data_IF_630939740254
#
_entry.id   IF_630939740254
#
_cell.length_a   1.000
_cell.length_b   1.000
_cell.length_c   1.000
_cell.angle_alpha   90.00
_cell.angle_beta   90.00
_cell.angle_gamma   90.00
#
_symmetry.space_group_name_H-M   'P 1'
#
loop_
_entity.id
_entity.type
_entity.pdbx_description
1 polymer ?
#
# COMPACT_ATOMS: atom_id res chain seq x y z
N UNK A 1 -11.25 -33.19 0.28
CA UNK A 1 -10.70 -32.21 -0.71
C UNK A 1 -9.95 -31.06 -0.13
N UNK A 2 -8.28 -31.36 -0.44
CA UNK A 2 -7.37 -30.14 -0.02
C UNK A 2 -7.72 -28.50 -0.11
N UNK A 3 -7.80 -28.01 1.15
CA UNK A 3 -7.84 -26.29 1.17
C UNK A 3 -6.45 -25.84 0.42
N UNK A 4 -5.85 -26.60 0.34
CA UNK A 4 -4.39 -26.00 -0.15
C UNK A 4 -4.15 -25.22 -1.46
N UNK A 5 -5.36 -25.87 -2.12
CA UNK A 5 -5.50 -25.68 -3.65
C UNK A 5 -6.70 -24.90 -4.28
N UNK A 6 -7.79 -23.59 -3.94
CA UNK A 6 -8.42 -22.92 -3.62
C UNK A 6 -7.49 -21.68 -4.84
N UNK A 7 -7.73 -21.09 -5.39
CA UNK A 7 -7.37 -20.59 -6.00
C UNK A 7 -7.77 -19.34 -5.83
N UNK A 8 -9.38 -19.40 -5.76
CA UNK A 8 -10.31 -18.20 -5.59
C UNK A 8 -10.63 -18.16 -3.83
N UNK A 9 -9.86 -17.39 -3.43
CA UNK A 9 -10.58 -17.12 -1.42
C UNK A 9 -10.24 -15.55 -1.52
N UNK A 10 -11.83 -15.02 -0.91
CA UNK A 10 -11.68 -14.16 -0.68
C UNK A 10 -10.60 -13.09 -0.53
N UNK A 11 -9.63 -13.07 -0.24
CA UNK A 11 -8.35 -11.94 -0.45
C UNK A 11 -7.34 -12.03 -1.68
N UNK A 12 -7.38 -13.63 -2.07
CA UNK A 12 -6.55 -13.43 -3.12
C UNK A 12 -7.25 -12.92 -4.71
N UNK A 13 -9.13 -12.92 -4.30
CA UNK A 13 -9.89 -12.35 -5.67
C UNK A 13 -9.37 -10.27 -5.28
N UNK A 14 -9.40 -10.12 -3.63
CA UNK A 14 -9.05 -8.81 -3.71
C UNK A 14 -7.64 -8.12 -3.78
N UNK A 15 -6.80 -8.74 -3.83
CA UNK A 15 -5.18 -8.61 -4.76
C UNK A 15 -5.49 -8.50 -5.66
N UNK A 16 -5.98 -9.67 -6.60
CA UNK A 16 -6.60 -9.47 -7.84
C UNK A 16 -7.02 -8.46 -8.47
N UNK A 17 -8.19 -7.66 -7.70
CA UNK A 17 -8.79 -6.86 -8.05
C UNK A 17 -7.54 -5.66 -7.79
N UNK A 18 -6.96 -5.41 -6.88
CA UNK A 18 -5.50 -4.57 -6.50
C UNK A 18 -4.70 -4.53 -7.52
N UNK A 19 -4.37 -5.82 -8.39
CA UNK A 19 -3.33 -5.31 -9.35
C UNK A 19 -3.73 -5.21 -10.78
N UNK A 20 -5.68 -5.15 -11.10
CA UNK A 20 -6.13 -4.83 -11.86
C UNK A 20 -6.45 -3.33 -11.83
N UNK A 21 -6.73 -2.43 -10.33
CA UNK A 21 -6.81 -1.13 -10.13
C UNK A 21 -5.39 -0.12 -10.02
N UNK A 22 -4.35 -1.06 -10.61
CA UNK A 22 -2.90 -0.14 -10.56
C UNK A 22 -2.93 0.57 -11.98
N UNK A 23 -2.90 -0.39 -13.19
CA UNK A 23 -3.10 0.39 -14.39
C UNK A 23 -4.17 1.32 -14.30
N UNK A 24 -4.69 0.95 -13.76
CA UNK A 24 -6.54 2.02 -14.09
C UNK A 24 -6.11 3.21 -13.35
N UNK A 25 -5.30 3.09 -12.13
CA UNK A 25 -4.77 4.21 -11.53
C UNK A 25 -3.88 4.94 -12.25
N UNK A 26 -2.95 4.39 -12.46
CA UNK A 26 -1.99 5.47 -13.12
C UNK A 26 -2.49 5.78 -14.93
N UNK A 27 -3.69 5.17 -15.45
CA UNK A 27 -4.25 5.51 -16.76
C UNK A 27 -5.04 6.60 -15.95
N UNK A 28 -6.04 6.67 -15.35
CA UNK A 28 -6.39 8.09 -14.92
C UNK A 28 -5.62 9.54 -13.83
N UNK A 29 -4.51 8.94 -13.31
CA UNK A 29 -3.15 10.02 -13.41
C UNK A 29 -2.79 10.46 -14.55
N UNK A 30 -2.02 9.60 -15.22
CA UNK A 30 -1.35 9.90 -16.74
C UNK A 30 -1.75 10.56 -17.63
N UNK A 31 -3.21 9.98 -17.89
CA UNK A 31 -3.97 10.31 -18.95
C UNK A 31 -5.09 11.58 -18.84
N UNK A 32 -6.03 11.46 -18.64
CA UNK A 32 -7.23 12.28 -18.26
C UNK A 32 -6.88 13.21 -16.66
N UNK A 33 -6.20 13.46 -16.07
CA UNK A 33 -5.38 13.82 -15.22
C UNK A 33 -6.40 14.12 -14.08
N UNK A 34 -7.54 12.84 -13.82
CA UNK A 34 -8.45 13.22 -13.09
C UNK A 34 -8.38 12.58 -11.73
N UNK A 35 -7.72 14.00 -10.76
CA UNK A 35 -6.88 13.58 -10.00
C UNK A 35 -7.88 13.21 -8.65
N UNK A 36 -9.60 13.60 -8.91
CA UNK A 36 -10.74 13.18 -7.52
C UNK A 36 -10.98 11.93 -8.08
N UNK A 37 -11.56 11.18 -9.13
CA UNK A 37 -11.06 10.10 -9.43
C UNK A 37 -9.95 9.09 -9.36
N UNK A 38 -8.45 9.57 -9.26
CA UNK A 38 -7.43 8.53 -8.96
C UNK A 38 -7.31 8.58 -7.47
N UNK A 39 -8.07 9.52 -6.59
CA UNK A 39 -7.83 9.57 -5.34
C UNK A 39 -8.88 8.79 -4.93
N UNK A 40 -10.19 8.48 -5.48
CA UNK A 40 -10.97 7.72 -5.11
C UNK A 40 -11.03 6.46 -5.24
N UNK A 41 -10.21 6.15 -6.44
CA UNK A 41 -9.54 4.75 -6.74
C UNK A 41 -8.56 4.52 -5.62
N UNK A 42 -7.38 5.76 -4.96
CA UNK A 42 -6.73 5.57 -4.24
C UNK A 42 -6.91 4.69 -2.80
N UNK A 43 -8.25 5.80 -1.94
CA UNK A 43 -8.93 5.21 -1.03
C UNK A 43 -9.97 3.91 -1.01
N UNK A 44 -10.24 4.14 -1.95
CA UNK A 44 -11.55 2.39 -2.22
C UNK A 44 -10.28 1.26 -2.28
N UNK A 45 -9.30 1.16 -3.24
CA UNK A 45 -8.01 0.24 -2.76
C UNK A 45 -7.49 0.05 -0.99
N UNK A 46 -7.54 1.16 -0.39
CA UNK A 46 -6.77 1.12 0.62
C UNK A 46 -7.74 0.31 1.64
N UNK A 47 -9.26 0.52 1.45
CA UNK A 47 -9.93 0.05 2.29
C UNK A 47 -10.14 -1.59 1.83
N UNK A 48 -9.60 -1.67 0.87
CA UNK A 48 -9.92 -2.74 0.44
C UNK A 48 -8.88 -4.02 0.59
N UNK A 49 -7.39 -3.06 1.06
CA UNK A 49 -6.51 -3.92 1.62
C UNK A 49 -6.98 -4.01 2.93
N UNK A 50 -7.65 -2.81 3.32
CA UNK A 50 -7.29 -3.29 5.42
C UNK A 50 -8.54 -5.01 5.53
N UNK A 51 -9.36 -4.54 4.20
CA UNK A 51 -10.53 -5.57 4.71
C UNK A 51 -9.93 -6.68 4.40
N UNK A 52 -9.24 -7.18 3.33
CA UNK A 52 -8.70 -8.19 3.37
C UNK A 52 -8.04 -8.74 3.97
N UNK A 53 -6.94 -8.29 4.81
CA UNK A 53 -6.04 -8.42 5.47
C UNK A 53 -6.53 -8.64 6.91
N UNK A 54 -7.70 -8.18 7.09
CA UNK A 54 -8.72 -8.38 8.57
C UNK A 54 -9.51 -9.43 8.12
N UNK A 55 -10.49 -9.66 7.10
CA UNK A 55 -10.57 -11.18 6.88
C UNK A 55 -9.61 -12.11 6.38
N UNK A 56 -8.51 -11.84 6.08
CA UNK A 56 -7.43 -13.38 6.23
C UNK A 56 -7.10 -13.93 7.42
N UNK A 57 -7.06 -12.96 8.25
CA UNK A 57 -7.09 -12.90 9.82
C UNK A 57 -8.08 -14.07 10.80
N UNK A 58 -9.13 -13.49 9.99
CA UNK A 58 -10.08 -13.43 10.60
C UNK A 58 -10.82 -15.22 10.37
N UNK A 59 -10.67 -15.50 9.14
CA UNK A 59 -11.07 -16.88 8.41
C UNK A 59 -9.94 -18.19 8.10
N UNK A 60 -8.68 -17.69 8.47
CA UNK A 60 -7.61 -18.85 8.49
C UNK A 60 -7.58 -19.63 7.04
N UNK A 61 -8.03 -18.43 5.96
CA UNK A 61 -7.90 -19.12 4.61
C UNK A 61 -6.85 -18.63 4.01
N UNK A 62 -5.55 -18.92 4.34
CA UNK A 62 -4.20 -18.82 3.88
C UNK A 62 -4.02 -19.52 2.47
N UNK A 63 -4.45 -19.41 1.47
CA UNK A 63 -3.82 -19.85 0.42
C UNK A 63 -1.97 -19.57 0.14
N UNK A 64 -1.46 -20.72 0.33
CA UNK A 64 0.19 -20.69 -0.55
C UNK A 64 0.50 -19.67 -1.88
N UNK A 65 -0.53 -19.66 -2.91
CA UNK A 65 -0.21 -18.30 -3.85
C UNK A 65 -0.24 -17.41 -3.27
N UNK A 66 -2.12 -17.32 -2.46
CA UNK A 66 -2.29 -16.16 -1.95
C UNK A 66 -1.12 -14.90 -1.34
N UNK A 67 -0.23 -16.18 0.14
CA UNK A 67 0.68 -16.03 0.28
C UNK A 67 1.75 -14.82 -0.09
N UNK A 68 2.22 -15.25 -1.21
CA UNK A 68 2.78 -14.87 -2.43
C UNK A 68 2.07 -13.73 -3.39
N UNK A 69 1.28 -13.52 -3.65
CA UNK A 69 1.18 -12.54 -4.74
C UNK A 69 0.49 -11.41 -3.73
N UNK A 70 0.02 -11.57 -2.48
CA UNK A 70 -0.47 -10.29 -1.60
C UNK A 70 1.11 -9.40 -1.58
N UNK A 71 2.12 -9.62 -1.27
CA UNK A 71 2.96 -9.12 -0.67
C UNK A 71 3.23 -8.11 -1.96
N UNK A 72 3.52 -9.18 -3.87
CA UNK A 72 3.55 -8.92 -5.08
C UNK A 72 2.46 -7.60 -5.46
N UNK A 73 1.42 -8.06 -5.28
CA UNK A 73 0.63 -7.02 -5.50
C UNK A 73 0.26 -5.19 -4.51
N UNK A 74 0.46 -5.86 -3.39
CA UNK A 74 1.00 -4.45 -2.29
C UNK A 74 2.41 -3.60 -2.94
N UNK A 75 3.21 -3.95 -3.56
CA UNK A 75 4.24 -3.58 -3.52
C UNK A 75 4.14 -2.80 -5.28
N UNK A 76 4.01 -3.64 -6.09
CA UNK A 76 3.24 -2.94 -7.37
C UNK A 76 2.34 -1.74 -7.34
N UNK A 77 1.61 -1.66 -6.55
CA UNK A 77 0.53 -0.84 -5.95
C UNK A 77 1.07 0.25 -5.67
N UNK A 78 1.69 -0.08 -4.89
CA UNK A 78 2.83 1.05 -4.10
C UNK A 78 3.53 2.10 -4.73
N UNK A 79 4.56 0.96 -5.47
CA UNK A 79 5.26 1.82 -6.77
C UNK A 79 4.07 2.58 -7.68
N UNK A 80 3.66 2.14 -8.18
CA UNK A 80 2.46 2.71 -8.88
C UNK A 80 1.72 3.96 -8.54
N UNK A 81 1.26 3.99 -7.53
CA UNK A 81 0.84 5.44 -6.44
C UNK A 81 2.29 6.24 -6.46
N UNK A 82 3.55 5.99 -6.01
CA UNK A 82 4.32 6.62 -6.19
C UNK A 82 5.41 7.14 -6.88
N UNK A 83 5.03 6.01 -7.77
CA UNK A 83 5.71 6.91 -9.15
C UNK A 83 4.36 7.99 -9.83
N UNK A 84 3.52 7.72 -10.21
CA UNK A 84 2.01 8.03 -10.55
C UNK A 84 2.26 9.42 -9.96
N UNK A 85 2.32 9.59 -8.71
CA UNK A 85 2.57 10.85 -7.91
C UNK A 85 3.77 11.37 -8.62
N UNK A 86 4.91 11.02 -8.10
CA UNK A 86 6.26 11.76 -8.80
C UNK A 86 5.93 12.46 -9.68
N UNK A 87 5.51 11.47 -11.12
CA UNK A 87 5.36 11.75 -12.32
C UNK A 87 4.69 13.12 -12.46
N UNK A 88 3.60 13.46 -11.88
CA UNK A 88 2.70 14.68 -11.33
C UNK A 88 3.32 15.47 -10.96
N UNK A 89 4.46 15.49 -10.48
CA UNK A 89 5.07 16.28 -9.77
C UNK A 89 4.32 16.60 -7.98
N UNK A 90 3.66 15.83 -7.79
CA UNK A 90 2.71 15.75 -6.51
C UNK A 90 3.76 15.94 -5.31
N UNK A 91 4.42 14.71 -5.40
CA UNK A 91 5.31 14.44 -4.63
C UNK A 91 7.31 14.63 -5.01
N UNK A 92 8.13 15.15 -4.48
CA UNK A 92 9.37 15.37 -4.71
C UNK A 92 10.11 13.93 -5.44
N UNK A 93 11.19 13.65 -6.48
CA UNK A 93 11.60 12.45 -6.68
C UNK A 93 12.46 12.02 -5.66
N UNK A 94 12.94 12.26 -4.52
CA UNK A 94 13.48 11.88 -3.13
C UNK A 94 12.45 10.35 -2.60
N UNK A 95 11.29 11.35 -2.31
CA UNK A 95 10.37 10.37 -1.97
C UNK A 95 10.13 9.25 -2.30
N UNK A 96 9.49 9.56 -4.18
CA UNK A 96 9.74 8.45 -4.96
C UNK A 96 10.49 7.12 -4.93
N UNK A 97 12.16 7.35 -4.53
CA UNK A 97 13.15 6.73 -4.29
C UNK A 97 12.85 6.09 -2.91
N UNK A 98 13.01 6.95 -2.01
CA UNK A 98 12.91 6.60 -0.61
C UNK A 98 12.15 5.80 0.17
N UNK A 99 10.73 5.71 0.00
CA UNK A 99 9.81 4.92 0.17
C UNK A 99 10.04 3.33 -0.28
N UNK A 100 10.44 2.77 -1.87
CA UNK A 100 10.73 1.65 -1.83
C UNK A 100 11.85 1.18 -1.39
N UNK A 101 13.00 2.25 -1.59
CA UNK A 101 14.39 1.86 -0.69
C UNK A 101 14.05 1.48 0.82
N UNK A 102 13.47 2.25 1.81
CA UNK A 102 12.88 1.81 2.70
C UNK A 102 12.56 0.53 3.61
N UNK A 103 11.30 0.16 1.77
CA UNK A 103 11.06 -1.47 2.20
C UNK A 103 11.80 -2.24 1.68
N UNK A 104 12.40 -1.89 0.51
CA UNK A 104 13.55 -3.39 0.39
C UNK A 104 14.62 -3.34 1.66
N UNK A 105 14.98 -2.10 2.34
CA UNK A 105 16.15 -2.27 3.12
C UNK A 105 15.37 -2.71 4.84
N UNK A 106 14.05 -2.70 5.00
CA UNK A 106 13.40 -3.73 5.84
C UNK A 106 13.19 -4.85 5.69
N UNK A 107 12.84 -5.26 4.53
CA UNK A 107 12.63 -6.43 3.85
C UNK A 107 14.15 -7.45 3.99
N UNK A 108 14.97 -6.57 3.53
CA UNK A 108 16.30 -7.43 3.59
C UNK A 108 16.93 -7.19 4.79
N UNK A 109 16.94 -6.55 6.32
CA UNK A 109 17.23 -6.66 7.15
C UNK A 109 16.25 -7.24 8.62
N UNK A 110 15.67 -7.36 7.85
CA UNK A 110 14.07 -8.76 9.21
C UNK A 110 14.99 -9.78 8.95
N UNK A 111 15.27 -10.87 7.66
CA UNK A 111 15.50 -12.37 7.94
C UNK A 111 17.22 -11.82 8.37
N UNK A 112 18.29 -10.40 7.67
CA UNK A 112 19.56 -10.82 8.37
C UNK A 112 19.27 -10.86 9.61
N UNK A 113 18.84 -10.17 10.29
CA UNK A 113 18.47 -10.29 11.73
C UNK A 113 18.27 -11.05 12.61
N UNK A 114 17.57 -12.01 11.87
CA UNK A 114 16.81 -13.68 12.34
C UNK A 114 17.98 -14.53 12.43
N UNK A 115 18.71 -14.40 10.91
CA UNK A 115 19.83 -15.50 10.41
C UNK A 115 21.09 -15.18 12.12
N UNK A 116 21.31 -14.16 12.66
CA UNK A 116 21.87 -13.95 13.47
C UNK A 116 21.29 -14.16 15.39
N UNK A 117 20.25 -14.52 15.35
CA UNK A 117 19.47 -14.87 16.50
C UNK A 117 18.45 -13.72 17.05
N UNK A 118 18.46 -13.20 16.41
CA UNK A 118 17.22 -11.97 16.99
C UNK A 118 16.15 -12.32 16.64
N UNK A 119 15.38 -12.88 17.38
CA UNK A 119 13.77 -13.64 16.92
C UNK A 119 12.92 -12.60 16.98
N UNK A 120 12.83 -11.80 17.09
CA UNK A 120 12.25 -10.53 17.85
C UNK A 120 12.57 -9.03 17.63
N UNK A 121 12.89 -8.60 16.22
CA UNK A 121 12.66 -7.20 16.11
C UNK A 121 11.03 -6.58 16.80
N UNK A 122 11.61 -6.15 18.02
CA UNK A 122 10.19 -5.21 18.90
C UNK A 122 9.41 -4.18 17.46
N UNK A 123 8.73 -5.01 17.22
CA UNK A 123 7.89 -3.90 16.15
C UNK A 123 7.72 -2.61 17.05
N UNK A 124 8.58 -1.81 16.80
CA UNK A 124 8.73 -0.45 17.57
C UNK A 124 7.89 0.13 16.93
N UNK A 125 6.41 0.42 18.02
CA UNK A 125 5.26 1.33 17.90
C UNK A 125 5.29 2.50 17.48
N UNK A 126 7.10 2.85 17.48
CA UNK A 126 7.61 3.91 17.13
C UNK A 126 7.57 4.38 15.36
N UNK A 127 7.69 2.87 14.74
CA UNK A 127 7.56 2.89 13.30
C UNK A 127 5.82 2.96 12.46
N UNK A 128 5.15 2.59 13.52
CA UNK A 128 3.78 2.28 13.54
C UNK A 128 3.18 4.39 13.39
N UNK A 129 3.68 4.78 14.58
CA UNK A 129 3.06 5.98 15.03
C UNK A 129 3.73 7.07 14.29
N UNK A 130 5.06 6.46 13.68
CA UNK A 130 5.32 7.83 12.17
C UNK A 130 4.94 7.45 11.36
N UNK A 131 4.20 6.43 10.85
CA UNK A 131 3.90 5.79 9.83
C UNK A 131 1.75 6.56 9.80
N UNK A 132 1.46 6.41 10.94
CA UNK A 132 0.23 7.02 11.25
C UNK A 132 0.18 8.54 11.34
N UNK A 133 1.23 8.96 11.86
CA UNK A 133 1.67 10.67 12.13
C UNK A 133 1.61 10.95 10.24
N UNK A 134 2.55 10.66 9.21
CA UNK A 134 2.69 10.57 7.99
C UNK A 134 1.40 10.68 7.28
N UNK A 135 0.16 9.89 7.39
CA UNK A 135 -1.23 9.41 7.08
C UNK A 135 -2.17 10.60 7.77
N UNK A 136 -1.85 11.40 8.51
CA UNK A 136 -2.52 12.34 9.48
C UNK A 136 -1.66 13.59 9.07
N UNK A 137 -0.56 13.79 8.69
CA UNK A 137 0.05 14.72 8.26
C UNK A 137 -0.54 15.12 6.37
N UNK A 138 -1.02 14.20 6.18
CA UNK A 138 -1.02 14.45 4.04
C UNK A 138 -2.12 14.89 4.44
N UNK A 139 -3.50 14.51 4.66
CA UNK A 139 -4.58 15.21 4.78
C UNK A 139 -4.38 16.80 5.51
N UNK A 140 -4.01 16.73 6.85
CA UNK A 140 -4.00 18.38 7.05
C UNK A 140 -3.22 19.06 6.59
N UNK A 141 -2.31 18.32 5.66
CA UNK A 141 -1.35 19.62 4.79
C UNK A 141 -1.90 19.85 3.48
N UNK A 142 -3.08 18.92 2.95
CA UNK A 142 -3.98 19.05 1.81
C UNK A 142 -4.83 19.85 2.46
N UNK A 143 -5.72 19.88 3.54
CA UNK A 143 -6.49 20.73 4.06
C UNK A 143 -5.96 21.99 4.47
N UNK A 144 -4.79 22.47 4.54
CA UNK A 144 -4.01 23.81 4.90
C UNK A 144 -3.38 24.37 3.88
N UNK A 145 -3.26 23.82 2.18
CA UNK A 145 -2.98 24.21 1.30
C UNK A 145 -3.89 24.59 0.31
N UNK A 146 -4.89 23.82 0.85
CA UNK A 146 -6.41 24.23 -0.03
C UNK A 146 -6.64 25.54 0.45
N UNK A 147 -6.14 26.50 -0.55
CA UNK A 147 -7.56 28.14 -0.41
C UNK A 147 -8.66 27.57 -1.23
N UNK A 148 -9.15 26.76 -0.56
CA UNK A 148 -10.63 26.59 -0.61
C UNK A 148 -11.64 26.50 0.77
N UNK A 149 -12.51 27.19 0.98
CA UNK A 149 -13.61 27.48 1.44
C UNK A 149 -13.43 27.09 3.16
N UNK A 150 -12.61 27.21 3.65
CA UNK A 150 -12.45 27.26 5.21
C UNK A 150 -11.36 28.32 5.72
N UNK A 151 -10.66 29.03 4.90
CA UNK A 151 -9.99 30.19 5.23
C UNK A 151 -10.44 31.48 5.37
N UNK A 152 -11.97 31.71 4.93
CA UNK A 152 -12.49 33.08 5.00
C UNK A 152 -13.23 32.33 6.44
#
# INVERSE_FOLDING_TARGET
>A
MNTEDRVLTVPNALSFVRLLLVPVFLWLVLGPEWDELALLVLIVSGITDYLDGKLARSLGQTSKIGAILDPVADRLYILAVVVGLGLREIIPWWLVVAIPLRDVFLFSLVPFLRTRGFSSLPVHFLGKAATAGLLYAFPLLLLGDGSGTVAD
#
